data_IF_700914571072
#
_entry.id   IF_700914571072
#
_cell.length_a   1.000
_cell.length_b   1.000
_cell.length_c   1.000
_cell.angle_alpha   90.00
_cell.angle_beta   90.00
_cell.angle_gamma   90.00
#
_symmetry.space_group_name_H-M   'P 1'
#
loop_
_entity.id
_entity.type
_entity.pdbx_description
1 polymer ?
#
# COMPACT_ATOMS: atom_id res chain seq x y z
N UNK A 1 -21.25 11.39 59.48
CA UNK A 1 -22.21 11.10 60.25
C UNK A 1 -22.97 10.34 58.94
N UNK A 2 -23.33 8.97 58.91
CA UNK A 2 -23.86 8.08 57.88
C UNK A 2 -23.30 7.68 56.21
N UNK A 3 -22.53 7.19 55.81
CA UNK A 3 -23.00 6.03 55.34
C UNK A 3 -24.44 5.68 54.71
N UNK A 4 -24.67 5.68 53.02
CA UNK A 4 -25.21 4.30 53.43
C UNK A 4 -24.63 3.39 51.55
N UNK A 5 -24.03 2.24 52.11
CA UNK A 5 -23.95 1.10 51.58
C UNK A 5 -25.57 0.77 50.53
N UNK A 6 -25.83 0.49 49.02
CA UNK A 6 -26.13 0.20 48.49
C UNK A 6 -25.61 -1.00 47.36
N UNK A 7 -25.66 -2.56 47.84
CA UNK A 7 -25.70 -3.60 47.38
C UNK A 7 -26.96 -4.15 47.00
N UNK A 8 -26.72 -4.63 45.51
CA UNK A 8 -27.91 -5.36 45.16
C UNK A 8 -27.52 -5.90 43.58
N UNK A 9 -27.57 -6.99 42.79
CA UNK A 9 -27.95 -7.94 43.58
C UNK A 9 -27.95 -9.21 41.79
N UNK A 10 -27.10 -10.15 42.19
CA UNK A 10 -27.14 -11.27 41.16
C UNK A 10 -28.72 -11.38 40.40
N UNK A 11 -28.48 -11.71 39.01
CA UNK A 11 -28.84 -12.31 38.58
C UNK A 11 -28.29 -13.42 37.44
N UNK A 12 -28.34 -14.96 37.82
CA UNK A 12 -27.89 -16.07 36.76
C UNK A 12 -29.25 -16.28 35.84
N UNK A 13 -29.00 -15.85 34.67
CA UNK A 13 -30.00 -16.58 33.92
C UNK A 13 -28.94 -17.69 32.80
N UNK A 14 -29.45 -18.96 33.19
CA UNK A 14 -28.71 -20.34 32.88
C UNK A 14 -29.64 -20.77 31.45
N UNK A 15 -28.97 -21.22 30.47
CA UNK A 15 -29.51 -22.31 29.49
C UNK A 15 -30.67 -22.31 28.72
N UNK A 16 -30.81 -22.52 27.23
CA UNK A 16 -31.14 -23.37 26.65
C UNK A 16 -30.45 -23.88 25.64
N UNK A 17 -29.78 -25.06 25.54
CA UNK A 17 -29.58 -25.72 24.28
C UNK A 17 -30.82 -26.42 23.92
N UNK A 18 -30.98 -26.22 22.66
CA UNK A 18 -31.77 -27.11 21.38
C UNK A 18 -30.93 -27.85 20.72
N UNK A 19 -31.08 -28.58 20.77
CA UNK A 19 -30.87 -30.30 19.43
C UNK A 19 -31.65 -30.78 18.73
N UNK A 20 -31.45 -31.19 17.78
CA UNK A 20 -32.53 -32.33 16.75
C UNK A 20 -32.48 -31.61 15.26
N UNK A 21 -31.52 -32.47 14.56
CA UNK A 21 -32.46 -33.63 13.61
C UNK A 21 -32.95 -32.79 12.22
N UNK A 22 -32.98 -32.79 10.98
CA UNK A 22 -32.34 -34.23 10.36
C UNK A 22 -32.95 -34.27 8.68
N UNK A 23 -32.01 -34.21 7.56
CA UNK A 23 -33.14 -34.77 6.89
C UNK A 23 -31.41 -35.07 5.55
N UNK A 24 -32.06 -36.51 4.76
CA UNK A 24 -31.20 -37.16 4.18
C UNK A 24 -32.15 -37.11 2.80
N UNK A 25 -31.09 -37.35 1.72
CA UNK A 25 -31.22 -37.59 0.15
C UNK A 25 -32.03 -36.68 -0.65
N UNK A 26 -31.08 -36.62 -1.63
CA UNK A 26 -30.37 -37.74 -2.90
C UNK A 26 -29.98 -37.21 -4.39
N UNK A 27 -29.14 -37.48 -4.43
CA UNK A 27 -28.16 -38.52 -5.62
C UNK A 27 -28.16 -37.30 -7.16
N UNK A 28 -27.89 -37.95 -8.39
CA UNK A 28 -26.73 -38.90 -8.37
C UNK A 28 -25.18 -38.51 -9.26
N UNK A 29 -24.07 -39.64 -9.45
CA UNK A 29 -23.24 -39.91 -10.46
C UNK A 29 -21.45 -39.44 -10.00
N UNK A 30 -20.84 -39.97 -10.10
CA UNK A 30 -20.70 -41.45 -10.57
C UNK A 30 -19.31 -41.41 -11.02
N UNK A 31 -18.44 -41.76 -10.66
CA UNK A 31 -17.36 -42.98 -10.50
C UNK A 31 -15.68 -42.31 -11.79
N UNK A 32 -14.92 -41.96 -11.42
CA UNK A 32 -13.75 -42.46 -11.20
C UNK A 32 -12.82 -42.64 -13.01
N UNK A 33 -11.34 -42.77 -13.00
CA UNK A 33 -10.59 -43.34 -13.72
C UNK A 33 -10.69 -43.03 -15.40
N UNK A 34 -9.49 -42.26 -16.02
CA UNK A 34 -8.04 -42.67 -15.96
C UNK A 34 -7.22 -42.18 -16.50
N UNK A 35 -5.80 -41.97 -15.83
CA UNK A 35 -4.49 -41.58 -16.68
C UNK A 35 -4.60 -41.47 -17.82
N UNK A 36 -4.23 -40.56 -18.47
CA UNK A 36 -3.05 -41.37 -19.73
C UNK A 36 -2.03 -39.67 -20.01
N UNK A 37 -0.97 -40.16 -19.63
CA UNK A 37 0.25 -39.59 -19.45
C UNK A 37 0.92 -39.61 -21.60
N UNK A 38 1.54 -38.34 -21.44
CA UNK A 38 2.07 -38.23 -22.74
C UNK A 38 3.26 -36.76 -22.32
N UNK A 39 4.38 -37.97 -21.98
CA UNK A 39 5.84 -36.93 -22.42
C UNK A 39 6.05 -36.33 -23.94
N UNK A 40 6.50 -35.01 -24.08
CA UNK A 40 7.35 -34.66 -25.38
C UNK A 40 8.23 -33.52 -24.62
N UNK A 41 9.75 -33.95 -25.17
CA UNK A 41 10.64 -32.61 -24.83
C UNK A 41 10.67 -31.92 -26.32
N UNK A 42 11.29 -30.72 -26.32
CA UNK A 42 12.26 -29.91 -26.57
C UNK A 42 11.68 -29.53 -28.55
N UNK A 43 12.12 -28.41 -29.30
CA UNK A 43 12.07 -27.90 -29.93
C UNK A 43 12.29 -26.17 -30.06
N UNK A 44 13.12 -25.61 -29.82
CA UNK A 44 14.79 -25.13 -30.89
C UNK A 44 14.02 -24.35 -31.44
N UNK A 45 13.90 -23.14 -31.80
CA UNK A 45 13.64 -22.04 -32.91
C UNK A 45 14.99 -20.63 -32.44
N UNK A 46 15.75 -20.74 -33.36
CA UNK A 46 16.27 -19.64 -33.85
C UNK A 46 15.61 -18.75 -34.78
N UNK A 47 16.36 -17.01 -34.72
CA UNK A 47 16.62 -16.35 -35.51
C UNK A 47 15.53 -14.95 -34.83
N UNK A 48 16.07 -13.74 -35.23
CA UNK A 48 17.10 -13.35 -35.80
C UNK A 48 17.09 -11.67 -36.53
N UNK A 49 18.19 -11.17 -36.54
CA UNK A 49 18.13 -9.59 -37.03
C UNK A 49 17.83 -8.65 -35.59
N UNK A 50 19.14 -7.63 -35.73
CA UNK A 50 20.04 -7.01 -36.84
C UNK A 50 19.67 -5.58 -36.84
N UNK A 51 21.04 -5.03 -36.38
CA UNK A 51 20.41 -3.23 -36.38
C UNK A 51 21.48 -2.31 -35.57
N UNK A 52 22.53 -2.08 -36.45
CA UNK A 52 23.71 -1.10 -35.96
C UNK A 52 23.37 0.65 -35.84
N UNK A 53 25.02 1.25 -35.99
CA UNK A 53 24.90 2.91 -35.81
C UNK A 53 25.40 3.07 -34.23
N UNK A 54 26.66 3.37 -34.37
CA UNK A 54 27.23 4.58 -34.57
C UNK A 54 27.32 5.71 -34.10
N UNK A 55 28.72 5.84 -33.13
CA UNK A 55 28.65 7.56 -32.80
C UNK A 55 30.05 7.61 -32.19
N UNK A 56 30.69 8.16 -32.61
CA UNK A 56 32.01 8.64 -32.27
C UNK A 56 31.88 10.11 -31.95
N UNK A 57 33.17 10.68 -31.38
CA UNK A 57 33.16 12.02 -31.46
C UNK A 57 33.50 12.18 -29.78
N UNK A 58 34.52 12.72 -29.39
CA UNK A 58 35.92 13.60 -29.78
C UNK A 58 35.81 15.05 -29.51
N UNK A 59 36.85 15.91 -28.60
CA UNK A 59 36.94 17.28 -28.87
C UNK A 59 37.25 17.45 -27.26
N UNK A 60 38.65 17.55 -26.85
CA UNK A 60 39.65 18.60 -26.18
C UNK A 60 39.30 19.86 -25.80
N UNK A 61 39.64 19.91 -24.14
CA UNK A 61 40.07 21.17 -24.30
C UNK A 61 39.77 22.38 -23.94
N UNK A 62 39.99 23.14 -22.75
CA UNK A 62 39.89 24.59 -22.65
C UNK A 62 40.45 24.74 -21.46
N UNK A 63 41.62 25.75 -21.20
CA UNK A 63 42.31 26.99 -19.99
C UNK A 63 41.88 27.93 -20.13
N UNK A 64 41.81 28.23 -18.60
CA UNK A 64 41.95 30.29 -18.63
C UNK A 64 40.66 30.79 -18.52
N UNK A 65 40.47 31.76 -17.50
CA UNK A 65 39.70 32.92 -17.68
C UNK A 65 38.69 33.30 -16.41
N UNK A 66 39.86 34.57 -15.59
CA UNK A 66 38.94 35.05 -14.04
C UNK A 66 38.20 36.01 -14.27
N UNK A 67 37.76 36.35 -13.23
CA UNK A 67 37.10 37.87 -12.86
C UNK A 67 35.52 38.49 -13.18
N UNK A 68 34.84 38.80 -12.14
CA UNK A 68 33.58 39.17 -12.16
C UNK A 68 32.97 39.36 -11.00
N UNK A 69 33.10 40.07 -10.05
CA UNK A 69 32.08 40.91 -8.98
C UNK A 69 30.82 41.39 -9.69
N UNK A 70 30.36 41.21 -8.17
CA UNK A 70 28.70 42.52 -8.16
C UNK A 70 27.18 41.42 -8.55
N UNK A 71 26.72 41.43 -7.58
CA UNK A 71 24.94 41.75 -7.94
C UNK A 71 24.36 40.67 -7.18
N UNK A 72 23.49 41.60 -6.13
CA UNK A 72 22.63 41.43 -4.35
C UNK A 72 21.31 40.56 -4.95
N UNK A 73 21.53 39.76 -3.89
CA UNK A 73 19.99 39.21 -3.44
C UNK A 73 18.94 38.67 -4.34
N UNK A 74 18.69 37.63 -3.81
CA UNK A 74 17.42 36.87 -4.35
C UNK A 74 17.49 35.22 -3.84
N UNK A 75 16.95 35.09 -2.40
CA UNK A 75 16.68 33.56 -1.91
C UNK A 75 14.95 33.39 -3.07
N UNK A 76 15.40 32.97 -3.93
CA UNK A 76 14.17 32.29 -4.52
C UNK A 76 14.82 30.41 -4.47
N UNK A 77 14.10 29.94 -3.41
CA UNK A 77 14.82 28.25 -3.27
C UNK A 77 14.73 27.71 -5.01
N UNK A 78 15.41 27.54 -6.01
CA UNK A 78 15.21 26.91 -7.37
C UNK A 78 14.92 25.36 -6.57
N UNK A 79 13.43 25.28 -6.91
CA UNK A 79 12.12 24.13 -6.48
C UNK A 79 12.93 23.00 -7.50
N UNK A 80 13.68 21.99 -7.03
CA UNK A 80 14.43 21.13 -8.09
C UNK A 80 13.84 20.86 -9.44
N UNK A 81 14.80 20.91 -10.37
CA UNK A 81 15.00 20.74 -11.76
C UNK A 81 14.06 19.20 -11.87
N UNK A 82 13.33 18.97 -12.16
CA UNK A 82 12.34 17.39 -12.54
C UNK A 82 12.72 17.15 -13.82
N UNK A 83 14.24 16.71 -13.66
CA UNK A 83 15.08 15.47 -14.46
C UNK A 83 13.69 14.58 -14.44
N UNK A 84 13.25 13.87 -16.08
CA UNK A 84 12.58 13.11 -16.17
C UNK A 84 12.88 11.46 -16.04
N UNK A 85 12.88 11.67 -14.94
CA UNK A 85 12.90 10.26 -14.30
C UNK A 85 11.92 10.04 -13.67
N UNK A 86 11.18 8.60 -13.32
CA UNK A 86 9.62 8.80 -12.53
C UNK A 86 10.34 8.85 -10.88
N UNK A 87 9.41 9.23 -10.23
CA UNK A 87 9.89 9.56 -8.52
C UNK A 87 8.94 8.34 -7.84
N UNK A 88 9.72 8.15 -6.71
CA UNK A 88 9.46 6.82 -5.97
C UNK A 88 9.51 6.87 -4.64
N UNK A 89 8.51 6.68 -4.02
CA UNK A 89 8.07 6.33 -2.78
C UNK A 89 7.92 4.90 -2.43
N UNK A 90 8.53 4.30 -1.12
CA UNK A 90 7.92 2.83 -0.84
C UNK A 90 7.43 3.25 0.90
N UNK A 91 6.35 2.38 1.08
CA UNK A 91 6.43 2.24 2.81
C UNK A 91 6.32 0.66 2.97
N UNK A 92 6.81 0.24 3.66
CA UNK A 92 7.22 -1.56 4.15
C UNK A 92 5.94 -1.58 5.01
N UNK A 93 5.23 -2.28 5.20
CA UNK A 93 4.23 -2.99 6.48
C UNK A 93 4.69 -3.44 7.35
N UNK A 94 4.58 -2.88 8.06
CA UNK A 94 5.13 -3.54 9.48
C UNK A 94 3.55 -4.50 10.08
N UNK A 95 3.64 -5.23 10.13
CA UNK A 95 2.06 -5.98 10.97
C UNK A 95 1.76 -5.49 12.08
N UNK A 96 0.87 -5.18 12.72
CA UNK A 96 -0.31 -4.75 13.97
C UNK A 96 -0.98 -5.56 14.24
N UNK A 97 -1.20 -5.18 15.29
CA UNK A 97 -2.11 -6.05 16.36
C UNK A 97 -2.47 -8.38 16.05
N UNK A 98 -1.02 -8.54 16.01
CA UNK A 98 -0.89 -9.70 15.78
C UNK A 98 -1.89 -10.29 14.37
N UNK A 99 -1.79 -9.47 12.94
CA UNK A 99 -2.54 -9.72 11.84
C UNK A 99 -1.70 -10.74 10.91
N UNK A 100 -1.01 -11.05 11.41
CA UNK A 100 -0.31 -11.51 9.97
C UNK A 100 0.20 -10.84 9.21
N UNK A 101 0.02 -9.38 9.15
CA UNK A 101 0.30 -8.49 7.29
C UNK A 101 1.32 -8.53 7.13
N UNK A 102 1.78 -8.45 5.82
CA UNK A 102 3.34 -7.73 5.53
C UNK A 102 3.35 -7.62 4.31
N UNK A 103 4.14 -6.81 3.15
CA UNK A 103 4.06 -6.19 2.07
C UNK A 103 4.70 -4.77 1.73
N UNK A 104 3.83 -4.22 0.86
CA UNK A 104 4.88 -2.61 0.82
C UNK A 104 3.13 -1.61 -0.13
N UNK A 105 3.58 -0.40 0.19
CA UNK A 105 2.50 0.17 -0.46
C UNK A 105 3.55 1.47 -1.46
N UNK A 106 3.50 1.10 -3.04
CA UNK A 106 4.99 2.00 -3.24
C UNK A 106 4.03 3.05 -4.50
N UNK A 107 4.64 4.20 -4.07
CA UNK A 107 3.95 5.40 -4.93
C UNK A 107 4.90 5.67 -6.27
N UNK A 108 4.61 5.80 -7.16
CA UNK A 108 5.11 6.02 -8.23
C UNK A 108 4.65 7.25 -8.89
N UNK A 109 5.20 8.69 -9.00
CA UNK A 109 4.85 9.76 -9.96
C UNK A 109 5.70 9.24 -11.22
N UNK A 110 5.03 9.80 -12.33
CA UNK A 110 5.42 10.36 -14.17
C UNK A 110 4.82 10.70 -14.19
N UNK A 111 5.05 12.69 -14.79
CA UNK A 111 4.57 13.90 -15.06
C UNK A 111 3.90 14.02 -14.40
N UNK A 112 2.46 14.19 -14.13
CA UNK A 112 0.79 14.77 -13.76
C UNK A 112 0.68 13.79 -12.62
N UNK A 113 1.04 12.54 -12.36
CA UNK A 113 0.26 11.23 -12.57
C UNK A 113 0.94 10.44 -11.20
N UNK A 114 0.74 10.31 -10.09
CA UNK A 114 0.87 9.51 -8.86
C UNK A 114 0.22 7.71 -9.39
N UNK A 115 0.76 6.97 -8.96
CA UNK A 115 0.08 5.81 -9.00
C UNK A 115 1.00 4.86 -7.51
N UNK A 116 -0.53 5.16 -6.82
CA UNK A 116 0.00 3.77 -5.60
C UNK A 116 -0.43 2.55 -6.09
N UNK A 117 0.26 1.50 -5.78
CA UNK A 117 0.28 -0.04 -5.68
C UNK A 117 0.54 -0.56 -4.56
N UNK A 118 -0.17 -1.20 -3.68
CA UNK A 118 -0.49 -1.69 -2.38
C UNK A 118 -0.25 -3.15 -2.71
N UNK A 119 0.79 -3.90 -2.25
CA UNK A 119 0.77 -5.68 -1.94
C UNK A 119 0.95 -6.13 -0.82
N UNK A 120 -0.01 -6.92 -0.75
CA UNK A 120 0.24 -7.67 0.83
C UNK A 120 -0.20 -9.06 0.81
N UNK A 121 0.27 -9.57 1.88
CA UNK A 121 0.32 -11.19 2.24
C UNK A 121 0.01 -11.62 4.01
N UNK A 122 -0.90 -12.31 4.09
CA UNK A 122 -0.85 -12.53 5.46
C UNK A 122 -2.01 -11.80 6.16
N UNK A 123 -2.97 -11.10 5.41
CA UNK A 123 -4.02 -10.32 5.97
C UNK A 123 -5.50 -11.33 5.92
N UNK A 124 -6.26 -11.21 6.62
CA UNK A 124 -7.39 -12.29 6.88
C UNK A 124 -8.13 -12.40 5.57
N UNK A 125 -9.00 -12.94 5.15
CA UNK A 125 -9.94 -13.32 3.99
C UNK A 125 -11.14 -12.34 4.25
N UNK A 126 -11.28 -11.22 3.38
CA UNK A 126 -12.06 -10.20 2.56
C UNK A 126 -12.08 -8.82 2.38
N UNK A 127 -12.59 -7.57 2.39
CA UNK A 127 -12.46 -6.45 2.64
C UNK A 127 -11.38 -5.87 3.52
N UNK A 128 -10.91 -4.99 2.94
CA UNK A 128 -9.72 -4.21 4.14
C UNK A 128 -9.88 -2.72 3.44
N UNK A 129 -9.42 -1.86 4.05
CA UNK A 129 -8.92 -0.35 3.75
C UNK A 129 -8.12 0.27 3.61
N UNK A 130 -7.37 0.95 2.83
CA UNK A 130 -5.77 1.66 3.41
C UNK A 130 -6.52 2.88 3.44
N UNK A 131 -5.57 3.70 4.06
CA UNK A 131 -5.45 4.98 4.30
C UNK A 131 -4.01 5.66 4.50
N UNK A 132 -4.21 6.77 4.15
CA UNK A 132 -2.75 7.61 4.54
C UNK A 132 -3.35 8.56 5.86
N UNK A 133 -2.47 8.61 6.58
CA UNK A 133 -2.67 9.35 8.27
C UNK A 133 -1.67 10.44 8.23
N UNK A 134 -2.34 10.89 9.10
CA UNK A 134 -1.51 12.55 8.94
C UNK A 134 -0.35 12.96 9.73
N UNK A 135 0.23 11.57 10.38
CA UNK A 135 1.56 12.00 11.13
C UNK A 135 2.34 10.08 10.83
N UNK A 136 3.53 10.36 10.36
CA UNK A 136 4.46 9.79 9.87
C UNK A 136 5.44 8.51 10.94
N UNK A 137 3.85 8.00 11.83
CA UNK A 137 4.37 6.93 13.05
C UNK A 137 3.42 5.79 12.83
N UNK A 138 3.88 4.83 13.05
CA UNK A 138 3.37 3.42 13.10
C UNK A 138 3.65 3.10 14.92
N UNK A 139 3.77 3.67 15.69
CA UNK A 139 3.67 3.61 17.31
C UNK A 139 2.49 3.34 17.47
N UNK A 140 2.45 2.99 18.84
CA UNK A 140 1.21 2.47 19.60
C UNK A 140 0.18 1.94 18.48
N UNK A 141 1.03 0.75 18.50
CA UNK A 141 0.09 -0.04 17.77
C UNK A 141 -0.83 0.69 16.47
N UNK A 142 -0.21 1.42 15.30
CA UNK A 142 -0.74 2.77 14.55
C UNK A 142 -1.41 3.65 15.00
N UNK A 143 -1.57 3.78 16.35
CA UNK A 143 -2.16 4.52 16.89
C UNK A 143 -1.83 6.26 16.69
N UNK A 144 -0.90 6.16 17.00
CA UNK A 144 0.49 7.62 16.73
C UNK A 144 0.34 8.15 15.38
N UNK A 145 -0.40 7.23 14.26
CA UNK A 145 -0.34 7.78 12.66
C UNK A 145 -1.39 8.67 13.17
N UNK A 146 -2.20 8.80 13.64
CA UNK A 146 -3.39 10.31 13.81
C UNK A 146 -4.34 9.71 13.06
N UNK A 147 -5.24 10.86 12.35
CA UNK A 147 -5.84 10.83 11.65
C UNK A 147 -5.71 10.86 10.12
N UNK A 148 -6.93 10.39 9.33
CA UNK A 148 -6.71 10.61 8.18
C UNK A 148 -6.56 11.36 7.54
N UNK A 149 -5.28 11.46 6.57
CA UNK A 149 -5.33 12.26 5.32
C UNK A 149 -5.70 12.24 4.50
N UNK A 150 -6.37 13.35 4.23
CA UNK A 150 -7.40 13.15 2.98
C UNK A 150 -7.43 14.17 1.71
N UNK A 151 -6.27 15.08 1.58
CA UNK A 151 -6.03 16.05 0.33
C UNK A 151 -7.45 15.75 -0.52
N UNK A 152 -7.94 17.09 -0.58
CA UNK A 152 -9.10 16.91 -1.62
C UNK A 152 -10.56 16.24 -1.19
N UNK A 153 -10.47 15.63 -0.23
CA UNK A 153 -11.33 14.86 0.17
C UNK A 153 -11.90 13.25 -0.59
N UNK A 154 -10.44 13.07 -1.14
CA UNK A 154 -10.73 11.78 -1.58
C UNK A 154 -9.81 10.28 -0.98
N UNK A 155 -10.78 9.45 -0.60
CA UNK A 155 -10.25 8.14 -0.05
C UNK A 155 -9.58 7.43 -1.43
N UNK A 156 -8.67 6.01 -0.40
CA UNK A 156 -7.89 4.96 -1.50
C UNK A 156 -8.73 4.04 -1.58
N UNK A 157 -10.40 4.12 -1.60
CA UNK A 157 -11.04 2.52 -1.05
C UNK A 157 -10.35 1.80 -0.62
N UNK A 158 -11.36 0.28 -1.02
CA UNK A 158 -11.50 -0.55 -0.59
C UNK A 158 -10.79 -1.45 -1.06
N UNK A 159 -9.61 -2.70 -0.69
CA UNK A 159 -9.38 -3.97 -1.80
C UNK A 159 -10.02 -5.37 -0.71
N UNK A 160 -9.67 -6.27 -1.66
CA UNK A 160 -10.04 -7.60 -1.01
C UNK A 160 -9.09 -8.49 -0.95
N UNK A 161 -8.40 -9.29 0.14
CA UNK A 161 -7.49 -10.20 0.24
C UNK A 161 -8.67 -11.63 -0.04
N UNK A 162 -7.54 -12.74 -0.85
CA UNK A 162 -8.52 -13.95 -1.10
C UNK A 162 -8.06 -15.13 0.37
N UNK A 163 -8.27 -16.01 -0.05
CA UNK A 163 -8.33 -17.19 0.84
C UNK A 163 -6.74 -17.77 1.33
N UNK A 164 -6.12 -17.51 0.48
CA UNK A 164 -4.53 -17.40 0.76
C UNK A 164 -4.14 -16.67 1.47
N UNK A 165 -4.38 -14.74 1.80
CA UNK A 165 -4.07 -14.09 2.47
C UNK A 165 -3.31 -12.82 1.49
N UNK A 166 -3.82 -13.17 0.30
CA UNK A 166 -2.91 -12.19 -0.54
C UNK A 166 -3.69 -11.09 -1.18
N UNK A 167 -3.26 -9.85 -0.90
CA UNK A 167 -3.71 -8.68 -1.36
C UNK A 167 -3.41 -8.00 -2.23
N UNK A 168 -4.16 -7.57 -3.68
CA UNK A 168 -3.67 -6.08 -4.10
C UNK A 168 -4.63 -5.14 -4.63
N UNK A 169 -4.38 -3.35 -4.85
CA UNK A 169 -4.83 -2.27 -4.67
C UNK A 169 -4.26 -1.40 -5.62
N UNK A 170 -4.45 -0.83 -6.47
CA UNK A 170 -3.62 0.07 -7.58
C UNK A 170 -5.04 1.77 -7.31
N UNK A 171 -4.68 2.60 -7.12
CA UNK A 171 -4.92 3.42 -7.10
C UNK A 171 -3.87 4.85 -7.92
N UNK A 172 -4.80 5.88 -8.68
CA UNK A 172 -3.76 6.71 -9.41
C UNK A 172 -4.78 8.18 -9.24
N UNK A 173 -3.89 9.22 -8.78
CA UNK A 173 -3.95 10.22 -8.86
C UNK A 173 -3.21 11.33 -9.51
N UNK A 174 -3.99 12.70 -9.45
CA UNK A 174 -2.76 13.40 -10.24
C UNK A 174 -2.42 14.26 -9.34
N UNK A 175 -1.20 15.17 -9.42
CA UNK A 175 -0.12 15.73 -8.20
C UNK A 175 -0.94 17.08 -7.89
N UNK A 176 -2.09 17.13 -7.97
CA UNK A 176 -3.00 18.45 -7.07
C UNK A 176 -3.92 17.61 -6.10
N UNK A 177 -3.46 16.50 -5.89
CA UNK A 177 -3.54 15.69 -4.92
C UNK A 177 -2.14 14.79 -4.25
N UNK A 178 -1.87 14.41 -5.25
CA UNK A 178 -0.33 13.87 -4.27
C UNK A 178 1.30 14.28 -4.96
N UNK A 179 2.08 14.32 -4.46
CA UNK A 179 3.03 14.20 -5.33
C UNK A 179 3.81 13.70 -4.08
N UNK A 180 5.27 13.27 -5.20
CA UNK A 180 6.45 12.31 -4.54
C UNK A 180 7.48 13.17 -3.88
N UNK A 181 7.63 13.78 -2.94
CA UNK A 181 8.72 14.65 -2.50
C UNK A 181 8.66 15.89 -2.98
N UNK A 182 7.67 16.34 -3.45
CA UNK A 182 6.89 17.83 -4.15
C UNK A 182 6.68 19.00 -2.95
N UNK A 183 5.57 19.69 -3.40
CA UNK A 183 4.89 20.14 -2.37
C UNK A 183 4.29 20.28 -0.89
N UNK A 184 4.77 20.57 0.16
CA UNK A 184 4.07 20.08 1.54
C UNK A 184 2.96 19.88 1.78
N UNK A 185 2.28 20.54 0.81
CA UNK A 185 0.22 20.32 0.80
C UNK A 185 -0.22 18.56 0.46
N UNK A 186 0.67 17.88 -0.68
CA UNK A 186 0.67 17.29 -1.16
C UNK A 186 1.43 16.08 -1.00
N UNK A 187 2.49 16.02 -1.09
CA UNK A 187 4.19 15.19 -0.39
C UNK A 187 3.39 13.94 0.01
N UNK A 188 3.01 12.88 -0.04
CA UNK A 188 3.32 11.47 0.20
C UNK A 188 4.02 10.92 1.21
N UNK A 189 5.76 11.75 1.02
CA UNK A 189 6.32 11.21 2.04
C UNK A 189 6.65 11.75 3.43
N UNK A 190 5.42 13.05 3.83
CA UNK A 190 5.26 13.09 5.28
C UNK A 190 4.09 12.66 6.04
N UNK A 191 3.32 11.44 5.42
CA UNK A 191 2.71 10.62 5.75
C UNK A 191 3.37 9.04 6.10
N UNK A 192 2.39 8.37 7.16
CA UNK A 192 2.16 6.79 7.05
C UNK A 192 1.10 6.33 6.30
N UNK A 193 1.39 5.26 5.97
CA UNK A 193 -0.22 4.11 5.57
C UNK A 193 -0.44 3.38 6.54
N UNK A 194 -2.14 3.03 6.46
CA UNK A 194 -2.30 2.24 7.18
C UNK A 194 -3.49 1.16 6.49
N UNK A 195 -3.33 0.06 6.60
CA UNK A 195 -4.50 -1.03 6.21
C UNK A 195 -5.21 -1.47 7.54
N UNK A 196 -6.55 -1.23 7.37
CA UNK A 196 -7.51 -1.93 8.48
C UNK A 196 -8.06 -2.88 8.33
N UNK A 197 -8.60 -3.41 9.12
CA UNK A 197 -9.23 -4.64 9.08
C UNK A 197 -10.60 -5.27 8.74
N UNK A 198 -11.50 -3.89 8.13
CA UNK A 198 -12.73 -3.90 7.13
C UNK A 198 -12.41 -3.22 6.58
N UNK A 199 -13.67 -2.68 5.13
CA UNK A 199 -13.91 -2.18 4.62
C UNK A 199 -14.17 -0.54 5.06
N UNK A 200 -14.61 -0.71 6.20
CA UNK A 200 -15.18 0.75 6.72
C UNK A 200 -14.32 1.33 7.74
N UNK A 201 -12.87 2.66 7.24
CA UNK A 201 -12.22 2.38 8.27
C UNK A 201 -12.22 2.66 10.07
N UNK A 202 -13.94 2.98 9.96
CA UNK A 202 -14.07 2.99 11.62
C UNK A 202 -14.41 1.89 12.08
N UNK A 203 -14.65 0.65 11.04
CA UNK A 203 -14.43 -0.48 11.37
C UNK A 203 -13.61 -1.09 11.93
N UNK A 204 -13.46 -1.85 12.57
CA UNK A 204 -12.42 -2.95 12.18
C UNK A 204 -10.86 -2.24 12.79
N UNK A 205 -9.98 -2.60 13.35
CA UNK A 205 -8.73 -2.09 13.83
C UNK A 205 -7.27 -2.00 12.80
N UNK A 206 -6.69 -0.90 13.56
CA UNK A 206 -5.32 -1.31 12.75
C UNK A 206 -4.64 -2.73 12.31
N UNK A 207 -4.53 -3.24 10.85
CA UNK A 207 -3.69 -4.66 10.85
C UNK A 207 -2.15 -4.45 10.03
N UNK A 208 -2.12 -2.98 9.65
CA UNK A 208 -0.73 -2.65 9.58
C UNK A 208 -0.31 -1.37 8.79
N UNK A 209 0.58 -0.99 9.21
CA UNK A 209 1.17 0.38 9.28
C UNK A 209 2.84 0.62 8.32
N UNK A 210 2.91 1.39 7.43
CA UNK A 210 4.51 1.76 7.15
C UNK A 210 4.88 2.82 7.11
N UNK A 211 6.14 3.26 7.04
CA UNK A 211 6.06 5.07 7.18
C UNK A 211 6.63 5.20 5.26
N UNK A 212 6.02 6.18 4.50
CA UNK A 212 5.99 6.31 3.55
C UNK A 212 7.85 7.11 3.36
N UNK A 213 8.85 6.59 2.79
CA UNK A 213 9.72 6.94 2.72
C UNK A 213 10.19 6.98 0.90
N UNK A 214 11.11 8.47 1.11
CA UNK A 214 11.32 8.56 -0.87
C UNK A 214 12.35 7.72 -0.98
N UNK A 215 12.57 6.92 -2.13
CA UNK A 215 13.94 6.04 -2.84
C UNK A 215 14.82 6.65 -3.08
#
# INVERSE_FOLDING_TARGET
MSRWLKLSLLALGASALLAACGDDGESPAGSSSTSSGASTSAATGSGGGGGGDGGNGGGDGGSGGDGGSGGDGGSGGDGGSGGGGSLQAEAEFLELNASGLSGTATFTQSGEEVTLTITVSGCPAGEHSAHIHENKSCEENGNAAGAHWIPNGEGLGSFTCDEDGQGTHTVKRGTDVWTVGGDAATDVTKYSIVVHAAADPNAGGRIGCGLIEQE
#
